data_IF_928606278565
#
_entry.id   IF_928606278565
#
_cell.length_a   1.000
_cell.length_b   1.000
_cell.length_c   1.000
_cell.angle_alpha   90.00
_cell.angle_beta   90.00
_cell.angle_gamma   90.00
#
_symmetry.space_group_name_H-M   'P 1'
#
loop_
_entity.id
_entity.type
_entity.pdbx_description
1 polymer ?
#
# COMPACT_ATOMS: atom_id res chain seq x y z
N UNK A 1 1.30 -24.83 -7.18
CA UNK A 1 0.05 -24.87 -7.25
C UNK A 1 -0.65 -23.78 -7.46
N UNK A 2 -1.24 -22.92 -8.16
CA UNK A 2 -2.11 -21.58 -7.90
C UNK A 2 -3.29 -22.11 -7.96
N UNK A 3 -4.03 -22.24 -6.52
CA UNK A 3 -5.41 -22.68 -6.12
C UNK A 3 -5.68 -21.37 -6.68
N UNK A 4 -6.77 -21.43 -7.96
CA UNK A 4 -7.70 -20.36 -8.40
C UNK A 4 -8.30 -19.42 -7.09
N UNK A 5 -7.98 -18.48 -6.35
CA UNK A 5 -8.40 -17.99 -5.43
C UNK A 5 -9.88 -17.66 -5.76
N UNK A 6 -10.81 -18.53 -5.19
CA UNK A 6 -12.12 -18.03 -5.13
C UNK A 6 -12.70 -17.29 -4.29
N UNK A 7 -13.82 -16.41 -4.70
CA UNK A 7 -14.64 -15.27 -3.79
C UNK A 7 -14.79 -15.33 -2.71
N UNK A 8 -14.88 -16.46 -2.39
CA UNK A 8 -15.51 -17.02 -1.11
C UNK A 8 -13.85 -16.86 -0.30
N UNK A 9 -13.26 -17.77 -0.52
CA UNK A 9 -11.74 -18.15 0.02
C UNK A 9 -11.26 -16.73 0.55
N UNK A 10 -11.14 -16.01 -0.34
CA UNK A 10 -10.99 -14.24 -0.49
C UNK A 10 -11.54 -13.31 1.12
N UNK A 11 -12.92 -13.62 1.06
CA UNK A 11 -13.49 -13.50 2.07
C UNK A 11 -13.32 -14.47 3.30
N UNK A 12 -13.61 -15.46 3.33
CA UNK A 12 -12.90 -16.04 4.33
C UNK A 12 -11.29 -15.45 5.03
N UNK A 13 -10.26 -15.44 4.62
CA UNK A 13 -8.55 -15.00 4.83
C UNK A 13 -9.21 -13.51 5.24
N UNK A 14 -10.15 -12.36 4.11
CA UNK A 14 -9.77 -10.79 4.74
C UNK A 14 -11.07 -10.78 5.95
N UNK A 15 -11.23 -11.75 6.35
CA UNK A 15 -12.73 -12.05 7.90
C UNK A 15 -11.75 -12.27 8.70
N UNK A 16 -10.47 -13.45 8.45
CA UNK A 16 -9.92 -13.69 9.81
C UNK A 16 -8.42 -12.33 9.93
N UNK A 17 -8.52 -11.57 8.73
CA UNK A 17 -7.57 -9.99 9.18
C UNK A 17 -8.41 -9.33 9.79
N UNK A 18 -9.81 -9.02 9.48
CA UNK A 18 -10.22 -8.37 10.45
C UNK A 18 -10.09 -8.79 11.94
N UNK A 19 -10.14 -9.82 12.35
CA UNK A 19 -10.43 -10.38 13.48
C UNK A 19 -9.16 -10.17 14.07
N UNK A 20 -8.14 -10.56 13.38
CA UNK A 20 -6.57 -9.77 14.12
C UNK A 20 -6.72 -8.48 14.37
N UNK A 21 -7.02 -7.75 13.87
CA UNK A 21 -7.21 -6.26 13.90
C UNK A 21 -8.17 -5.77 14.75
N UNK A 22 -9.32 -6.02 14.89
CA UNK A 22 -10.17 -6.09 16.06
C UNK A 22 -9.57 -6.48 17.62
N UNK A 23 -8.49 -7.48 17.68
CA UNK A 23 -7.47 -7.75 18.88
C UNK A 23 -6.52 -6.59 18.94
N UNK A 24 -6.24 -5.42 18.05
CA UNK A 24 -5.05 -4.69 17.93
C UNK A 24 -3.85 -4.91 17.48
N UNK A 25 -3.78 -6.43 16.47
CA UNK A 25 -2.86 -6.42 15.44
C UNK A 25 -2.94 -5.76 14.35
N UNK A 26 -1.91 -5.23 14.05
CA UNK A 26 -1.51 -4.17 12.81
C UNK A 26 -0.89 -5.32 11.59
N UNK A 27 -1.92 -5.58 10.50
CA UNK A 27 -1.43 -6.14 9.29
C UNK A 27 -0.84 -5.87 8.55
N UNK A 28 0.31 -6.17 7.58
CA UNK A 28 0.87 -5.16 6.36
C UNK A 28 0.98 -6.26 5.45
N UNK A 29 0.54 -5.83 4.18
CA UNK A 29 1.63 -6.81 3.23
C UNK A 29 1.88 -5.84 2.21
N UNK A 30 3.18 -6.46 1.67
CA UNK A 30 3.68 -5.87 0.30
C UNK A 30 2.55 -6.12 -0.81
N UNK A 31 2.74 -4.84 -1.38
CA UNK A 31 1.39 -4.60 -2.65
C UNK A 31 1.57 -5.23 -3.97
N UNK A 32 3.18 -5.91 -4.30
CA UNK A 32 3.52 -6.45 -5.33
C UNK A 32 4.46 -5.96 -6.14
N UNK A 33 5.15 -6.24 -6.58
CA UNK A 33 6.15 -6.15 -7.52
C UNK A 33 6.20 -6.46 -9.58
N UNK A 34 4.76 -6.03 -9.94
CA UNK A 34 4.07 -6.00 -11.02
C UNK A 34 3.51 -4.54 -11.70
N UNK A 35 3.09 -3.64 -10.86
CA UNK A 35 2.94 -2.73 -11.69
C UNK A 35 1.16 -3.19 -11.47
N UNK A 36 0.38 -2.33 -12.38
CA UNK A 36 -0.76 -2.88 -12.90
C UNK A 36 -1.00 -4.08 -13.69
N UNK A 37 -0.18 -4.87 -13.70
CA UNK A 37 -0.23 -6.42 -14.51
C UNK A 37 -0.23 -7.10 -13.10
N UNK A 38 -0.21 -7.23 -11.84
CA UNK A 38 -0.17 -7.98 -10.56
C UNK A 38 0.77 -9.01 -10.43
N UNK A 39 1.97 -9.12 -11.23
CA UNK A 39 2.41 -10.35 -12.10
C UNK A 39 3.49 -9.27 -12.96
N UNK A 40 4.70 -9.97 -12.79
CA UNK A 40 5.79 -10.31 -13.59
C UNK A 40 5.50 -10.23 -15.28
N UNK A 41 4.19 -10.82 -15.66
CA UNK A 41 4.11 -10.74 -16.86
C UNK A 41 3.46 -9.59 -17.70
N UNK A 42 3.32 -8.47 -18.50
CA UNK A 42 3.45 -7.46 -19.25
C UNK A 42 1.83 -7.67 -19.95
N UNK A 43 1.92 -8.77 -20.29
CA UNK A 43 0.34 -9.48 -21.62
C UNK A 43 -0.80 -9.56 -20.84
N UNK A 44 -1.55 -8.27 -20.36
CA UNK A 44 -2.70 -8.25 -20.43
C UNK A 44 -3.59 -7.06 -20.77
N UNK A 45 -5.27 -7.52 -21.07
CA UNK A 45 -6.01 -6.56 -21.77
C UNK A 45 -6.58 -5.77 -19.95
N UNK A 46 -6.79 -5.78 -19.07
CA UNK A 46 -7.15 -5.21 -18.32
C UNK A 46 -6.44 -5.31 -16.96
N UNK A 47 -6.16 -4.58 -16.34
CA UNK A 47 -5.29 -4.37 -14.92
C UNK A 47 -5.93 -6.03 -13.85
N UNK A 48 -4.62 -6.07 -13.39
CA UNK A 48 -4.88 -7.34 -12.52
C UNK A 48 -4.30 -7.21 -10.95
N UNK A 49 -5.54 -6.86 -10.32
CA UNK A 49 -5.30 -6.63 -8.78
C UNK A 49 -4.91 -7.54 -8.11
N UNK A 50 -3.39 -7.43 -7.12
CA UNK A 50 -3.10 -8.66 -5.91
C UNK A 50 -3.87 -9.00 -5.42
N UNK A 51 -3.71 -9.85 -4.47
CA UNK A 51 -3.98 -10.45 -3.17
C UNK A 51 -3.11 -10.80 -2.38
N UNK A 52 -3.23 -10.75 -1.07
CA UNK A 52 -4.61 -10.10 -0.25
C UNK A 52 -4.36 -8.68 -0.25
N UNK A 53 -3.55 -7.71 -1.23
CA UNK A 53 -3.57 -6.21 -1.02
C UNK A 53 -4.92 -5.70 -1.17
N UNK A 54 -6.22 -6.11 -1.93
CA UNK A 54 -7.50 -5.62 -1.74
C UNK A 54 -8.18 -5.82 -0.99
N UNK A 55 -7.61 -6.70 0.49
CA UNK A 55 -8.94 -6.55 1.43
C UNK A 55 -8.55 -5.72 2.36
N UNK A 56 -9.99 -5.08 2.44
CA UNK A 56 -9.95 -3.91 3.01
C UNK A 56 -9.62 -3.69 4.92
N UNK A 57 -9.14 -5.03 5.55
CA UNK A 57 -8.76 -5.41 6.69
C UNK A 57 -6.82 -5.72 7.11
N UNK A 58 -6.49 -4.83 5.80
CA UNK A 58 -5.04 -4.76 6.42
C UNK A 58 -4.52 -3.58 5.76
N UNK A 59 -3.04 -3.33 5.57
CA UNK A 59 -2.59 -2.01 5.29
C UNK A 59 -1.60 -2.45 4.15
N UNK A 60 -1.85 -2.21 2.94
CA UNK A 60 -1.24 -2.52 1.62
C UNK A 60 -0.07 -1.62 1.48
N UNK A 61 1.39 -2.28 1.39
CA UNK A 61 2.46 -1.06 1.27
C UNK A 61 3.03 -1.06 -0.17
N UNK A 62 3.09 0.21 -0.64
CA UNK A 62 3.83 0.08 -1.72
C UNK A 62 5.09 0.21 -1.72
N UNK A 63 5.82 0.78 -2.97
CA UNK A 63 7.41 1.12 -3.16
C UNK A 63 7.60 2.32 -3.43
N UNK A 64 8.93 3.17 -3.20
CA UNK A 64 9.01 4.28 -3.59
C UNK A 64 11.03 3.90 -3.78
N UNK A 65 11.54 5.01 -4.47
CA UNK A 65 13.09 5.08 -4.90
C UNK A 65 12.96 6.82 -4.89
N UNK A 66 14.71 6.75 -4.68
CA UNK A 66 15.41 8.07 -4.31
C UNK A 66 14.56 8.24 -2.93
N UNK A 67 15.57 9.57 -2.82
CA UNK A 67 15.22 10.70 -1.36
C UNK A 67 14.88 12.15 -1.83
N UNK A 68 15.47 12.51 -2.90
CA UNK A 68 15.37 14.18 -3.37
C UNK A 68 15.44 14.44 -4.89
N UNK A 69 14.76 13.74 -5.49
CA UNK A 69 13.30 13.77 -5.30
C UNK A 69 12.48 12.21 -4.97
N UNK A 70 12.07 12.01 -3.90
CA UNK A 70 11.25 10.85 -3.77
C UNK A 70 10.48 10.59 -4.78
N UNK A 71 10.23 9.42 -5.60
CA UNK A 71 9.50 9.08 -6.66
C UNK A 71 8.66 7.17 -6.53
N UNK A 72 7.95 7.55 -6.78
CA UNK A 72 6.88 5.96 -6.81
C UNK A 72 8.28 4.89 -7.96
N UNK A 73 8.28 3.39 -7.57
CA UNK A 73 8.72 2.85 -7.76
C UNK A 73 7.77 2.11 -9.03
N UNK A 74 8.42 2.03 -9.78
CA UNK A 74 7.81 1.55 -11.26
C UNK A 74 6.87 0.49 -11.20
N UNK A 75 7.61 -0.62 -10.74
CA UNK A 75 6.83 -1.93 -10.05
C UNK A 75 6.41 -2.21 -9.15
N UNK A 76 6.08 -0.87 -8.45
CA UNK A 76 4.91 -0.70 -7.19
C UNK A 76 3.46 -1.43 -7.96
N UNK A 77 3.30 -2.65 -7.28
CA UNK A 77 2.11 -2.91 -7.69
C UNK A 77 1.02 -2.23 -7.15
N UNK A 78 -0.11 -1.74 -7.77
CA UNK A 78 -1.25 -0.68 -7.24
C UNK A 78 -2.39 -0.84 -8.36
N UNK A 79 -3.85 -0.53 -7.10
CA UNK A 79 -5.15 -0.26 -8.30
C UNK A 79 -6.00 -0.78 -7.47
N UNK A 80 -7.11 -1.36 -8.21
CA UNK A 80 -8.26 -1.50 -7.24
C UNK A 80 -9.11 -2.80 -7.43
N UNK A 81 -9.42 -3.17 -6.26
CA UNK A 81 -10.11 -4.77 -6.15
C UNK A 81 -11.57 -4.78 -7.09
N UNK A 82 -11.00 -6.25 -7.10
CA UNK A 82 -12.48 -6.93 -8.47
C UNK A 82 -13.28 -7.38 -7.05
N UNK A 83 -13.01 -7.91 -5.43
CA UNK A 83 -13.78 -8.46 -4.82
C UNK A 83 -14.45 -7.47 -4.06
N UNK A 84 -13.76 -6.56 -3.35
CA UNK A 84 -14.27 -5.43 -2.32
C UNK A 84 -14.22 -4.28 -2.68
N UNK A 85 -15.57 -3.67 -2.46
CA UNK A 85 -15.56 -1.97 -2.37
C UNK A 85 -15.12 -1.25 -1.70
N UNK A 86 -14.95 -0.37 -2.26
CA UNK A 86 -13.70 0.96 -1.30
C UNK A 86 -14.80 0.78 0.14
N UNK A 87 -13.63 0.81 1.12
CA UNK A 87 -14.40 0.86 2.68
C UNK A 87 -14.21 2.70 2.81
N UNK A 88 -15.19 3.42 3.62
CA UNK A 88 -16.16 4.18 3.90
C UNK A 88 -14.35 4.97 5.01
N UNK A 89 -13.68 4.13 5.11
CA UNK A 89 -12.40 5.51 5.69
C UNK A 89 -11.47 5.73 4.25
N UNK A 90 -11.65 4.93 3.02
CA UNK A 90 -10.83 5.48 1.80
C UNK A 90 -11.79 6.12 1.04
N UNK A 91 -12.76 6.46 1.06
CA UNK A 91 -13.93 7.05 0.18
C UNK A 91 -13.29 8.10 -0.47
N UNK A 92 -13.29 9.17 0.06
CA UNK A 92 -12.70 10.47 -0.05
C UNK A 92 -11.79 10.36 -0.97
N UNK A 93 -10.65 10.00 -0.54
CA UNK A 93 -9.31 9.76 -1.08
C UNK A 93 -9.02 9.15 -1.84
N UNK A 94 -9.95 8.01 -2.96
CA UNK A 94 -10.19 7.14 -3.93
C UNK A 94 -11.26 8.18 -5.09
N UNK A 95 -12.21 8.88 -4.33
CA UNK A 95 -13.03 9.72 -5.12
C UNK A 95 -12.40 10.99 -5.71
N UNK A 96 -11.40 11.38 -5.30
CA UNK A 96 -10.32 12.81 -5.09
C UNK A 96 -9.48 12.18 -6.70
N UNK A 97 -8.80 10.96 -6.34
CA UNK A 97 -7.75 10.45 -7.28
C UNK A 97 -8.71 10.17 -8.38
N UNK A 98 -9.76 9.34 -8.74
CA UNK A 98 -10.78 8.91 -9.45
C UNK A 98 -10.70 10.23 -10.57
N UNK A 99 -11.44 11.42 -9.50
CA UNK A 99 -11.74 12.90 -9.98
C UNK A 99 -10.59 13.34 -11.11
N UNK A 100 -9.24 12.79 -10.60
CA UNK A 100 -8.07 13.95 -11.28
C UNK A 100 -7.76 12.90 -12.49
N UNK A 101 -7.73 11.83 -12.51
CA UNK A 101 -7.39 11.02 -13.04
C UNK A 101 -8.51 11.22 -14.67
N UNK A 102 -9.72 11.28 -14.41
CA UNK A 102 -10.66 11.27 -15.38
C UNK A 102 -10.62 10.12 -16.23
N UNK A 103 -10.62 10.33 -17.45
CA UNK A 103 -10.45 8.92 -18.13
C UNK A 103 -10.08 7.78 -18.55
N UNK A 104 -8.42 8.22 -18.00
CA UNK A 104 -7.05 7.81 -17.98
C UNK A 104 -7.79 6.29 -17.45
N UNK A 105 -7.14 5.19 -18.82
CA UNK A 105 -7.08 3.47 -18.13
C UNK A 105 -8.64 3.26 -17.63
N UNK A 106 -9.67 4.21 -18.21
CA UNK A 106 -11.07 3.44 -18.16
C UNK A 106 -11.57 1.97 -18.60
N UNK A 107 -12.07 1.10 -18.79
CA UNK A 107 -12.64 0.21 -18.53
C UNK A 107 -11.55 -0.84 -18.70
N UNK A 108 -10.33 -0.82 -18.07
CA UNK A 108 -9.52 -1.58 -17.34
C UNK A 108 -9.16 -2.10 -15.95
N UNK A 109 -9.91 -1.36 -15.20
CA UNK A 109 -10.06 -1.35 -13.80
C UNK A 109 -11.31 -1.13 -13.25
N UNK A 110 -11.84 -1.74 -12.09
CA UNK A 110 -12.88 -1.76 -11.11
C UNK A 110 -12.84 -0.28 -10.20
N UNK A 111 -13.57 0.83 -11.00
CA UNK A 111 -13.46 1.73 -10.11
C UNK A 111 -14.08 2.20 -9.03
N UNK A 112 -15.00 0.78 -8.57
CA UNK A 112 -16.04 1.13 -6.90
C UNK A 112 -15.19 0.00 -6.17
N UNK A 113 -14.11 -0.70 -6.63
CA UNK A 113 -13.55 -1.34 -5.03
C UNK A 113 -12.14 -0.89 -4.85
N UNK A 114 -11.77 -1.25 -3.71
CA UNK A 114 -10.73 -1.23 -2.49
C UNK A 114 -9.34 -0.44 -3.18
N UNK A 115 -9.33 0.57 -3.10
CA UNK A 115 -8.30 1.27 -3.56
C UNK A 115 -6.49 0.63 -2.73
N UNK A 116 -5.72 0.33 -3.34
CA UNK A 116 -4.23 -0.19 -3.04
C UNK A 116 -3.10 0.51 -3.23
N UNK A 117 -1.78 0.59 -3.36
CA UNK A 117 -1.80 0.15 -2.15
C UNK A 117 -2.17 1.37 -0.71
N UNK A 118 -1.95 1.43 0.37
CA UNK A 118 -2.52 2.24 1.67
C UNK A 118 -1.27 3.57 1.73
N UNK A 119 -0.21 3.30 1.53
CA UNK A 119 1.04 3.78 2.16
C UNK A 119 2.14 3.46 1.12
N UNK A 120 3.42 3.98 1.03
CA UNK A 120 4.91 3.59 0.98
C UNK A 120 6.33 3.15 1.90
N UNK A 121 7.03 2.58 1.21
CA UNK A 121 8.37 3.14 1.73
C UNK A 121 9.38 2.64 0.64
N UNK A 122 10.58 2.95 1.01
CA UNK A 122 12.08 2.94 0.10
C UNK A 122 11.99 1.23 -0.60
N UNK A 123 11.95 1.10 -1.30
CA UNK A 123 11.97 -0.54 -2.13
C UNK A 123 12.43 -0.59 -3.52
N UNK A 124 13.27 0.47 -3.50
CA UNK A 124 14.52 0.27 -4.65
C UNK A 124 16.08 0.20 -3.95
N UNK A 125 16.90 -0.81 -4.12
CA UNK A 125 18.31 -1.10 -4.25
C UNK A 125 18.22 -1.18 -2.74
N UNK A 126 17.62 -1.73 -2.11
CA UNK A 126 17.76 -1.86 -0.44
C UNK A 126 18.67 -2.46 0.06
N UNK A 127 19.42 -2.02 0.50
CA UNK A 127 20.76 -2.74 1.16
C UNK A 127 20.51 -4.26 1.94
N UNK A 128 21.02 -5.46 1.79
CA UNK A 128 20.73 -6.66 2.47
C UNK A 128 22.42 -7.28 2.65
N UNK A 129 22.05 -7.77 3.34
CA UNK A 129 23.55 -8.49 3.97
C UNK A 129 23.16 -9.96 3.63
N UNK A 130 23.84 -11.06 2.59
CA UNK A 130 23.42 -11.98 2.25
C UNK A 130 24.86 -12.54 2.30
N UNK A 131 25.31 -13.87 3.26
CA UNK A 131 26.19 -14.24 3.23
C UNK A 131 27.78 -13.80 3.56
N UNK A 132 27.78 -12.56 4.26
CA UNK A 132 28.81 -11.63 4.84
C UNK A 132 28.75 -10.81 3.23
N UNK A 133 27.81 -10.35 2.47
CA UNK A 133 28.35 -9.73 1.38
C UNK A 133 27.15 -8.75 1.15
N UNK A 134 27.47 -7.20 0.88
CA UNK A 134 26.07 -6.11 1.23
C UNK A 134 25.60 -6.66 -0.43
N UNK A 135 24.39 -6.67 -0.77
CA UNK A 135 23.64 -6.69 -2.04
C UNK A 135 22.52 -5.94 -1.65
N UNK A 136 22.20 -5.24 -3.01
CA UNK A 136 21.09 -4.22 -3.18
C UNK A 136 20.07 -5.35 -3.94
N UNK A 137 18.80 -5.13 -2.93
CA UNK A 137 17.52 -5.91 -3.97
C UNK A 137 16.47 -4.84 -4.22
N UNK A 138 15.49 -4.74 -5.29
CA UNK A 138 14.73 -4.18 -5.07
C UNK A 138 13.39 -5.13 -5.16
N UNK A 139 11.59 -4.93 -4.29
CA UNK A 139 10.80 -4.71 -4.20
C UNK A 139 9.66 -4.39 -2.84
N UNK A 140 9.07 -4.44 -3.33
CA UNK A 140 7.62 -4.06 -2.01
C UNK A 140 7.73 -5.39 -0.90
N UNK A 141 8.43 -6.52 -1.00
CA UNK A 141 9.00 -7.04 -0.33
C UNK A 141 9.96 -6.63 0.74
N UNK A 142 10.69 -5.42 0.46
CA UNK A 142 11.53 -4.66 1.34
C UNK A 142 11.00 -3.45 2.18
N UNK A 143 10.10 -2.62 1.15
CA UNK A 143 9.21 -1.51 1.85
C UNK A 143 8.00 -2.20 2.84
N UNK A 144 7.65 -3.32 2.71
CA UNK A 144 6.34 -3.55 3.90
C UNK A 144 7.24 -3.89 5.26
N UNK A 145 8.11 -4.87 5.43
CA UNK A 145 8.79 -4.70 7.06
C UNK A 145 9.35 -3.29 7.16
N UNK A 146 9.75 -2.60 6.18
CA UNK A 146 10.17 -1.39 6.76
C UNK A 146 9.24 -0.61 6.99
N UNK A 147 7.95 -0.19 6.67
CA UNK A 147 7.12 0.37 7.46
C UNK A 147 6.74 -0.47 8.69
N UNK A 148 6.63 -1.91 8.46
CA UNK A 148 6.07 -2.46 9.94
C UNK A 148 6.84 -2.22 11.02
N UNK A 149 8.45 -2.17 11.15
CA UNK A 149 8.98 -1.62 11.92
C UNK A 149 9.29 -0.15 12.42
N UNK A 150 8.78 0.78 11.49
CA UNK A 150 8.08 2.16 12.02
C UNK A 150 7.35 2.43 12.87
N UNK A 151 6.04 0.96 12.08
CA UNK A 151 4.88 0.90 13.57
C UNK A 151 5.69 0.24 14.29
N UNK A 152 6.31 -0.90 14.64
CA UNK A 152 6.50 -1.39 15.76
C UNK A 152 7.26 -0.44 16.93
N UNK A 153 8.19 0.52 16.37
CA UNK A 153 8.56 1.57 17.01
C UNK A 153 7.64 2.55 17.45
N UNK A 154 6.52 3.09 16.92
CA UNK A 154 5.35 4.01 17.23
C UNK A 154 4.56 3.02 18.29
N UNK A 155 4.43 1.50 18.12
CA UNK A 155 3.98 1.22 19.34
C UNK A 155 4.90 0.82 20.57
N UNK A 156 5.91 0.86 20.59
CA UNK A 156 6.56 0.73 21.72
C UNK A 156 6.83 2.03 22.54
N UNK A 157 6.76 2.90 21.70
CA UNK A 157 6.44 4.67 22.36
C UNK A 157 4.88 4.43 23.11
N UNK A 158 4.24 4.05 22.51
CA UNK A 158 2.50 4.15 22.75
C UNK A 158 3.01 3.26 24.27
N UNK A 159 2.94 2.00 23.90
CA UNK A 159 3.13 1.12 25.23
C UNK A 159 4.35 1.91 26.62
N UNK A 160 5.45 2.38 26.38
CA UNK A 160 5.53 2.89 27.11
C UNK A 160 5.54 4.21 27.80
N UNK A 161 4.54 5.19 27.40
CA UNK A 161 3.58 6.21 27.38
C UNK A 161 2.21 5.45 28.18
N UNK A 162 2.43 4.16 28.85
CA UNK A 162 0.84 3.49 29.03
C UNK A 162 -0.25 3.54 27.67
N UNK A 163 0.24 3.71 26.87
CA UNK A 163 -1.44 3.10 25.80
C UNK A 163 -1.71 2.28 25.17
N UNK A 164 -2.45 2.25 24.56
CA UNK A 164 -2.54 0.71 23.55
C UNK A 164 -1.75 1.12 22.23
N UNK A 165 -0.81 0.01 21.92
CA UNK A 165 -0.93 -0.13 20.23
C UNK A 165 -1.67 0.06 18.69
N UNK A 166 -1.80 0.68 18.24
CA UNK A 166 -2.05 1.34 17.08
C UNK A 166 -3.59 -0.09 16.54
N UNK A 167 -3.55 -1.41 16.63
CA UNK A 167 -4.13 -1.95 15.74
C UNK A 167 -4.49 -2.50 14.52
N UNK A 168 -5.43 -2.13 13.99
CA UNK A 168 -5.90 -1.97 12.54
C UNK A 168 -5.52 -0.32 12.00
N UNK A 169 -5.06 -0.26 11.22
CA UNK A 169 -3.93 1.12 10.62
C UNK A 169 -4.80 1.97 10.25
N UNK A 170 -5.57 1.36 9.06
CA UNK A 170 -5.94 2.21 7.88
C UNK A 170 -6.95 3.81 7.95
N UNK A 171 -7.82 3.31 9.10
CA UNK A 171 -8.70 4.02 9.69
C UNK A 171 -7.65 5.93 10.04
N UNK A 172 -6.78 5.22 10.75
CA UNK A 172 -6.13 6.09 11.38
C UNK A 172 -5.30 6.74 10.14
N UNK A 173 -4.42 6.10 9.58
CA UNK A 173 -3.72 6.73 8.49
C UNK A 173 -4.41 7.86 7.51
N UNK A 174 -5.89 6.72 7.03
CA UNK A 174 -6.56 8.18 6.17
C UNK A 174 -7.86 9.16 7.03
N UNK A 175 -7.34 9.57 8.49
CA UNK A 175 -7.43 10.71 9.01
C UNK A 175 -5.97 10.93 9.79
N UNK A 176 -6.13 11.34 11.18
CA UNK A 176 -5.11 11.76 11.68
C UNK A 176 -3.71 12.07 11.14
N UNK A 177 -3.05 10.38 11.08
CA UNK A 177 -2.43 9.78 10.29
C UNK A 177 -1.71 10.52 9.08
N UNK A 178 -2.92 10.94 7.96
CA UNK A 178 -2.36 11.32 6.86
C UNK A 178 -1.17 12.56 6.70
N UNK A 179 -1.25 13.95 7.78
CA UNK A 179 -0.68 14.65 7.90
C UNK A 179 1.01 14.40 7.85
N UNK A 180 1.40 12.94 8.65
CA UNK A 180 2.56 12.16 9.17
C UNK A 180 3.48 11.67 8.14
N UNK A 181 2.48 11.47 6.68
CA UNK A 181 3.46 10.87 5.41
C UNK A 181 3.37 12.10 4.80
N UNK A 182 4.48 11.66 3.76
CA UNK A 182 5.30 12.79 2.76
C UNK A 182 4.63 12.21 1.32
N UNK A 183 3.59 13.06 0.58
CA UNK A 183 3.07 12.93 -0.60
C UNK A 183 3.96 12.55 -1.90
N UNK A 184 3.78 11.64 -2.60
CA UNK A 184 4.72 11.79 -3.62
C UNK A 184 3.57 11.42 -4.81
N UNK A 185 3.98 12.31 -5.69
CA UNK A 185 2.96 12.83 -6.78
C UNK A 185 3.77 12.86 -8.26
N UNK A 186 4.86 12.45 -8.10
CA UNK A 186 5.62 11.40 -9.55
C UNK A 186 5.93 10.31 -9.80
N UNK A 187 5.59 9.54 -10.94
CA UNK A 187 5.89 8.17 -11.07
C UNK A 187 4.60 8.02 -11.64
N UNK A 188 4.91 6.33 -11.88
CA UNK A 188 3.56 5.38 -12.38
C UNK A 188 3.76 4.22 -12.20
N UNK A 189 2.77 2.98 -12.27
CA UNK A 189 3.27 1.50 -11.80
C UNK A 189 2.99 1.02 -13.51
N UNK A 190 3.32 1.15 -14.22
CA UNK A 190 2.84 0.59 -15.81
C UNK A 190 2.74 -1.17 -15.80
N UNK A 191 2.44 -1.49 -17.03
CA UNK A 191 1.90 -2.50 -17.11
C UNK A 191 0.57 -3.01 -18.05
N UNK A 192 0.26 -4.08 -18.45
CA UNK A 192 -0.58 -4.31 -19.29
C UNK A 192 -0.70 -3.59 -20.89
N UNK A 193 0.54 -3.31 -21.28
CA UNK A 193 0.57 -2.12 -22.24
C UNK A 193 0.06 -0.49 -22.21
N UNK A 194 0.37 -0.22 -20.97
CA UNK A 194 0.12 1.01 -20.22
C UNK A 194 1.13 1.37 -19.79
N UNK A 195 0.91 2.83 -19.34
CA UNK A 195 1.96 3.68 -18.31
C UNK A 195 1.29 3.38 -16.94
N UNK A 196 -0.13 2.95 -16.81
CA UNK A 196 -0.52 1.99 -15.99
C UNK A 196 -1.13 3.47 -14.69
N UNK A 197 -1.44 3.63 -13.53
CA UNK A 197 -2.07 4.63 -12.86
C UNK A 197 -0.44 5.83 -12.57
N UNK A 198 -0.63 6.79 -13.07
CA UNK A 198 0.46 7.81 -12.51
C UNK A 198 -0.08 8.22 -10.93
N UNK A 199 1.21 8.59 -10.28
CA UNK A 199 1.34 9.47 -8.81
C UNK A 199 0.86 10.55 -8.95
N UNK A 200 -0.21 11.09 -8.21
CA UNK A 200 -1.08 12.11 -7.88
C UNK A 200 -0.67 12.43 -6.72
N UNK A 201 -1.48 14.45 -6.56
CA UNK A 201 -1.15 14.86 -5.11
C UNK A 201 -2.46 13.74 -4.49
N UNK A 202 -2.06 13.79 -2.85
CA UNK A 202 -2.99 13.04 -2.49
C UNK A 202 -2.86 11.18 -2.25
N UNK A 203 -4.00 10.47 -1.69
CA UNK A 203 -3.89 9.31 -2.71
C UNK A 203 -3.67 8.81 -3.92
N UNK A 204 -3.17 8.01 -4.10
CA UNK A 204 -2.85 7.31 -5.18
C UNK A 204 -2.68 5.83 -5.25
N UNK A 205 -2.80 5.36 -6.32
CA UNK A 205 -3.00 4.01 -6.50
C UNK A 205 -1.07 3.00 -6.80
N UNK A 206 0.09 3.90 -6.70
CA UNK A 206 0.90 3.52 -6.70
C UNK A 206 2.00 3.84 -5.42
N UNK A 207 1.64 4.60 -4.92
CA UNK A 207 2.28 4.99 -3.68
C UNK A 207 1.67 5.31 -2.48
N UNK A 208 0.04 5.15 -2.57
CA UNK A 208 -1.09 5.23 -1.47
C UNK A 208 -1.15 6.65 -0.95
N UNK A 209 -0.79 6.58 0.26
CA UNK A 209 -0.91 8.47 0.89
C UNK A 209 0.44 8.63 1.21
N UNK A 210 1.62 8.10 0.37
CA UNK A 210 2.78 8.08 0.56
C UNK A 210 3.91 7.44 1.72
N UNK A 211 4.85 8.34 2.18
CA UNK A 211 5.87 7.47 3.22
C UNK A 211 5.94 8.32 4.19
N UNK A 212 6.22 7.62 5.17
CA UNK A 212 6.05 8.03 6.77
C UNK A 212 7.11 8.80 7.29
N UNK A 213 6.86 9.69 7.90
CA UNK A 213 7.73 10.68 8.98
C UNK A 213 7.51 10.45 10.14
N UNK A 214 8.53 9.60 10.80
CA UNK A 214 8.49 9.31 12.62
C UNK A 214 7.92 10.31 13.09
N UNK A 215 8.85 11.23 13.06
CA UNK A 215 8.43 12.39 14.38
C UNK A 215 7.12 12.80 14.41
N UNK A 216 6.28 13.19 12.74
CA UNK A 216 5.01 13.29 12.84
C UNK A 216 4.07 12.18 13.22
N UNK A 217 4.41 10.70 12.95
CA UNK A 217 3.33 9.73 13.64
C UNK A 217 3.23 10.02 15.05
N UNK A 218 4.54 10.15 15.71
CA UNK A 218 4.72 9.83 17.34
C UNK A 218 3.67 11.74 17.47
N UNK A 219 3.86 12.63 17.14
CA UNK A 219 2.99 13.92 16.94
C UNK A 219 1.23 13.39 16.71
N UNK A 220 1.22 12.58 15.86
CA UNK A 220 -0.49 12.43 15.45
C UNK A 220 -0.70 11.22 16.41
N UNK A 221 -0.05 10.54 17.07
CA UNK A 221 -0.60 9.44 17.91
C UNK A 221 -0.44 10.11 19.50
N UNK A 222 -0.34 11.30 19.48
CA UNK A 222 -0.25 12.45 20.67
C UNK A 222 1.28 12.17 21.69
N UNK A 223 2.48 11.65 20.98
CA UNK A 223 3.47 11.36 21.99
C UNK A 223 4.32 12.26 21.63
#
# INVERSE_FOLDING_TARGET
>A
MTVPLTCEYCSKLCNAYAQLGARGVSILFASGDGGVSGSQSSSCSKFVPTFPSGCPYLTSVGATQGVNPETAADFSSGGFSNYFGIPDFQSSAVSTYLSALGSTNSGKYNASGRGYPDVSTQGVNFEIVVDGSVEGVDGTSCASPTFASIIALVNDRLIAAGKSPLGFLNPFLYSDGVAALNDITSGSNPGCNTNGFPAKKGWDPVTGLGTPDFAKLLTAVGL
#
